data_IF_252447804601
#
_entry.id   IF_252447804601
#
_cell.length_a   1.000
_cell.length_b   1.000
_cell.length_c   1.000
_cell.angle_alpha   90.00
_cell.angle_beta   90.00
_cell.angle_gamma   90.00
#
_symmetry.space_group_name_H-M   'P 1'
#
loop_
_entity.id
_entity.type
_entity.pdbx_description
1 polymer ?
#
# COMPACT_ATOMS: atom_id res chain seq x y z
N UNK A 1 -18.58 -8.18 3.56
CA UNK A 1 -16.82 -7.57 4.34
C UNK A 1 -16.67 -7.67 2.84
N UNK A 2 -15.32 -6.14 2.90
CA UNK A 2 -14.71 -5.95 1.23
C UNK A 2 -13.19 -6.49 1.45
N UNK A 3 -13.08 -7.05 0.22
CA UNK A 3 -11.57 -8.13 0.18
C UNK A 3 -10.66 -7.04 -1.47
N UNK A 4 -9.45 -7.16 -0.75
CA UNK A 4 -8.08 -6.53 -1.87
C UNK A 4 -8.87 -7.56 -3.46
N UNK A 5 -8.52 -7.04 -4.52
CA UNK A 5 -9.05 -7.18 -5.99
C UNK A 5 -10.34 -7.93 -6.36
N UNK A 6 -11.11 -7.18 -5.60
CA UNK A 6 -12.77 -7.15 -5.69
C UNK A 6 -13.35 -6.37 -6.82
N UNK A 7 -13.70 -6.22 -7.70
CA UNK A 7 -14.64 -5.08 -8.34
C UNK A 7 -15.58 -5.06 -7.40
N UNK A 8 -16.10 -3.68 -7.24
CA UNK A 8 -17.64 -3.53 -6.37
C UNK A 8 -17.63 -2.27 -6.93
N UNK A 9 -19.04 -1.59 -7.01
CA UNK A 9 -20.00 -0.62 -7.14
C UNK A 9 -20.51 -0.17 -5.74
N UNK A 10 -19.90 1.39 -5.54
CA UNK A 10 -20.11 2.30 -4.00
C UNK A 10 -21.35 2.80 -4.55
N UNK A 11 -22.27 3.01 -4.01
CA UNK A 11 -23.09 3.76 -3.77
C UNK A 11 -23.41 4.59 -2.56
N UNK A 12 -23.74 6.16 -2.59
CA UNK A 12 -23.80 6.83 -1.70
C UNK A 12 -22.59 7.11 -0.50
N UNK A 13 -21.38 7.26 -1.34
CA UNK A 13 -20.38 7.38 -0.28
C UNK A 13 -20.32 8.77 -0.19
N UNK A 14 -20.01 9.39 1.16
CA UNK A 14 -19.23 10.35 1.53
C UNK A 14 -17.67 11.35 0.74
N UNK A 15 -17.85 12.19 0.69
CA UNK A 15 -16.42 12.75 -0.06
C UNK A 15 -15.51 13.20 0.91
N UNK A 16 -14.42 13.26 1.68
CA UNK A 16 -13.48 13.97 2.32
C UNK A 16 -12.37 14.50 2.38
N UNK A 17 -11.76 15.33 2.58
CA UNK A 17 -10.57 15.78 2.67
C UNK A 17 -9.27 14.72 2.94
N UNK A 18 -8.45 13.98 2.06
CA UNK A 18 -7.52 12.89 2.46
C UNK A 18 -5.77 14.29 2.91
N UNK A 19 -6.07 13.78 4.54
CA UNK A 19 -5.09 14.25 5.11
C UNK A 19 -3.98 13.48 5.70
N UNK A 20 -3.99 12.19 5.07
CA UNK A 20 -2.71 11.68 5.58
C UNK A 20 -1.78 12.17 5.14
N UNK A 21 -0.35 12.03 6.18
CA UNK A 21 0.94 12.62 6.13
C UNK A 21 1.37 11.37 4.87
N UNK A 22 1.29 10.60 4.53
CA UNK A 22 1.57 9.06 3.23
C UNK A 22 0.41 8.63 2.73
N UNK A 23 0.30 9.27 1.44
CA UNK A 23 -0.90 8.95 0.71
C UNK A 23 -0.24 8.23 -0.23
N UNK A 24 -0.97 6.81 -0.86
CA UNK A 24 -0.67 6.24 -1.74
C UNK A 24 -1.78 6.29 -3.41
N UNK A 25 -2.23 7.50 -3.37
CA UNK A 25 -3.18 8.19 -4.08
C UNK A 25 -2.89 9.64 -4.51
N UNK A 26 -2.85 10.17 -5.80
CA UNK A 26 -2.54 11.26 -5.65
C UNK A 26 -3.94 12.53 -5.10
N UNK A 27 -4.96 11.43 -5.24
CA UNK A 27 -5.98 12.30 -4.78
C UNK A 27 -5.83 13.64 -3.33
N UNK A 28 -6.81 14.49 -3.32
CA UNK A 28 -6.59 15.45 -2.64
C UNK A 28 -8.08 14.54 -1.67
N UNK A 29 -8.95 13.96 -2.27
CA UNK A 29 -10.01 13.49 -2.00
C UNK A 29 -9.92 12.25 -1.28
N UNK A 30 -10.62 11.55 -0.27
CA UNK A 30 -11.00 10.27 -0.13
C UNK A 30 -12.39 9.65 -0.34
N UNK A 31 -12.83 8.73 -0.37
CA UNK A 31 -14.42 7.94 -0.07
C UNK A 31 -13.99 8.03 1.55
N UNK A 32 -15.60 7.85 2.48
CA UNK A 32 -16.00 7.33 3.78
C UNK A 32 -17.20 6.78 3.37
N UNK A 33 -17.10 5.42 3.91
CA UNK A 33 -18.32 4.77 3.56
C UNK A 33 -19.36 4.89 5.27
N UNK A 34 -20.32 5.40 5.13
CA UNK A 34 -21.43 5.84 6.06
C UNK A 34 -22.39 4.81 5.71
N UNK A 35 -23.43 4.58 7.22
CA UNK A 35 -24.59 4.23 7.35
C UNK A 35 -25.43 3.92 6.34
N UNK A 36 -25.54 4.24 4.91
CA UNK A 36 -26.33 5.07 3.95
C UNK A 36 -25.41 4.09 2.71
N UNK A 37 -24.06 3.80 2.77
CA UNK A 37 -23.67 3.37 2.23
C UNK A 37 -23.85 2.51 1.38
N UNK A 38 -23.62 1.87 0.23
CA UNK A 38 -24.58 0.54 -0.76
C UNK A 38 -23.07 0.06 -1.28
N UNK A 39 -22.82 -1.29 -0.87
CA UNK A 39 -21.73 -1.65 -1.53
C UNK A 39 -22.25 -3.18 -2.33
N UNK A 40 -22.04 -3.14 -3.49
CA UNK A 40 -22.23 -4.24 -4.29
C UNK A 40 -21.26 -5.21 -5.27
N UNK A 41 -21.06 -6.05 -5.44
CA UNK A 41 -20.25 -6.60 -6.49
C UNK A 41 -20.44 -6.17 -7.78
N UNK A 42 -19.57 -5.93 -8.55
CA UNK A 42 -19.28 -5.41 -9.73
C UNK A 42 -19.04 -7.02 -10.58
N UNK A 43 -19.52 -6.85 -11.86
CA UNK A 43 -19.73 -8.50 -12.36
C UNK A 43 -19.06 -7.85 -14.15
N UNK A 44 -18.60 -6.94 -14.69
CA UNK A 44 -18.19 -6.17 -15.30
C UNK A 44 -16.76 -5.76 -14.97
N UNK A 45 -16.17 -5.97 -16.09
CA UNK A 45 -14.60 -5.61 -15.95
C UNK A 45 -14.73 -4.14 -15.91
N UNK A 46 -14.18 -3.08 -14.77
CA UNK A 46 -13.68 -1.56 -15.09
C UNK A 46 -12.29 -1.63 -14.33
N UNK A 47 -11.64 -0.94 -15.29
CA UNK A 47 -10.32 -0.39 -14.78
C UNK A 47 -9.10 -0.85 -15.89
N UNK A 48 -8.07 0.17 -15.45
CA UNK A 48 -6.75 -0.42 -15.10
C UNK A 48 -6.49 -1.62 -13.94
N UNK A 49 -6.61 -2.79 -14.50
CA UNK A 49 -6.12 -4.04 -13.65
C UNK A 49 -5.51 -4.29 -12.49
N UNK A 50 -4.51 -3.07 -12.53
CA UNK A 50 -3.48 -3.20 -11.32
C UNK A 50 -3.16 -1.75 -11.05
N UNK A 51 -3.09 -0.23 -11.59
CA UNK A 51 -2.47 1.14 -11.45
C UNK A 51 -1.47 1.13 -10.88
N UNK A 52 -0.40 0.40 -10.95
CA UNK A 52 0.81 0.57 -10.24
C UNK A 52 1.90 0.81 -11.05
N UNK A 53 2.52 2.25 -10.55
CA UNK A 53 3.82 2.59 -11.40
C UNK A 53 5.38 2.12 -10.99
N UNK A 54 5.15 0.99 -11.45
CA UNK A 54 6.60 -0.10 -10.93
C UNK A 54 7.93 1.03 -10.53
N UNK A 55 8.77 0.81 -9.79
CA UNK A 55 9.88 1.32 -9.91
C UNK A 55 11.46 0.29 -9.81
N UNK A 56 12.14 0.73 -10.63
CA UNK A 56 13.09 -0.45 -10.86
C UNK A 56 13.74 -0.51 -9.30
N UNK A 57 14.40 -1.43 -8.83
CA UNK A 57 15.12 -1.63 -7.42
C UNK A 57 16.30 -0.68 -7.68
N UNK A 58 16.83 -0.51 -8.92
CA UNK A 58 17.97 0.02 -8.70
C UNK A 58 17.93 1.24 -8.64
N UNK A 59 16.62 2.25 -9.02
CA UNK A 59 16.48 3.86 -8.64
C UNK A 59 16.09 3.35 -7.27
N UNK A 60 16.56 2.63 -6.43
CA UNK A 60 15.26 2.85 -4.83
C UNK A 60 16.38 3.38 -4.02
N UNK A 61 17.51 4.55 -4.31
CA UNK A 61 18.31 5.06 -3.84
C UNK A 61 19.50 4.56 -3.05
N UNK A 62 20.81 5.03 -3.62
CA UNK A 62 22.66 4.66 -3.57
C UNK A 62 22.66 4.94 -2.35
N UNK A 63 22.11 5.88 -1.53
CA UNK A 63 22.73 5.99 -0.68
C UNK A 63 22.24 5.60 1.17
N UNK A 64 22.33 4.30 1.92
CA UNK A 64 21.32 3.51 2.50
C UNK A 64 22.00 4.50 4.16
N UNK A 65 22.51 5.79 4.04
CA UNK A 65 23.20 6.08 5.12
C UNK A 65 22.12 8.03 5.51
N UNK A 66 21.44 8.40 4.85
CA UNK A 66 21.33 9.51 4.13
C UNK A 66 19.26 9.22 4.21
N UNK A 67 19.17 9.36 5.39
CA UNK A 67 17.44 9.58 5.87
C UNK A 67 16.87 10.47 5.21
N UNK A 68 17.32 11.28 4.56
CA UNK A 68 16.84 12.85 4.10
C UNK A 68 16.34 12.39 2.66
N UNK A 69 16.72 11.29 2.00
CA UNK A 69 16.45 10.95 0.71
C UNK A 69 15.33 9.68 0.83
N UNK A 70 14.50 9.57 1.79
CA UNK A 70 13.91 8.73 2.36
C UNK A 70 12.55 9.08 1.18
N UNK A 71 11.91 7.88 0.22
CA UNK A 71 10.68 8.32 -0.37
C UNK A 71 9.66 8.90 0.06
N UNK A 72 9.59 10.83 -0.31
CA UNK A 72 9.09 11.53 0.27
C UNK A 72 7.31 11.01 0.11
N UNK A 73 7.22 9.96 -0.90
CA UNK A 73 5.86 9.35 -1.37
C UNK A 73 6.36 7.69 -1.25
N UNK A 74 4.97 7.54 -1.75
CA UNK A 74 4.96 5.97 -1.61
C UNK A 74 5.79 5.29 -2.66
N UNK A 75 5.90 4.01 -3.09
CA UNK A 75 6.60 3.36 -4.33
C UNK A 75 6.00 2.20 -4.51
N UNK A 76 6.00 2.12 -5.98
CA UNK A 76 5.47 0.66 -6.12
C UNK A 76 6.69 -0.03 -6.53
N UNK A 77 6.82 -1.53 -6.09
CA UNK A 77 8.03 -2.55 -6.34
C UNK A 77 7.36 -3.86 -6.97
N UNK A 78 8.18 -4.25 -8.12
CA UNK A 78 7.74 -5.86 -8.38
C UNK A 78 9.20 -6.79 -8.72
N UNK A 79 9.36 -7.79 -7.78
CA UNK A 79 10.60 -8.73 -8.29
C UNK A 79 9.90 -9.86 -7.70
N UNK A 80 10.99 -11.24 -7.57
CA UNK A 80 11.00 -12.45 -7.24
C UNK A 80 11.57 -11.94 -6.03
N UNK A 81 10.30 -12.90 -4.87
CA UNK A 81 11.59 -13.22 -3.36
C UNK A 81 12.26 -14.46 -3.72
N UNK A 82 13.63 -13.88 -3.57
CA UNK A 82 15.32 -14.62 -3.65
C UNK A 82 15.28 -15.06 -2.26
N UNK A 83 15.13 -14.73 -1.11
CA UNK A 83 15.32 -15.04 -0.01
C UNK A 83 14.24 -14.18 1.17
N UNK A 84 13.52 -15.42 2.31
CA UNK A 84 12.98 -14.63 3.43
C UNK A 84 13.63 -15.27 4.85
N UNK A 85 13.62 -13.84 5.92
CA UNK A 85 13.70 -14.37 7.07
C UNK A 85 13.24 -14.86 7.71
N UNK A 86 13.64 -15.42 8.54
CA UNK A 86 12.83 -15.76 10.05
C UNK A 86 12.20 -14.80 10.47
N UNK A 87 10.89 -15.39 11.17
CA UNK A 87 10.26 -14.37 12.00
C UNK A 87 10.34 -13.69 12.96
N UNK A 88 9.80 -12.38 13.14
CA UNK A 88 10.69 -11.37 14.48
C UNK A 88 9.59 -10.73 15.06
N UNK A 89 9.50 -11.53 16.40
CA UNK A 89 8.36 -10.95 17.44
C UNK A 89 9.32 -9.61 17.96
N UNK A 90 8.76 -8.54 17.59
CA UNK A 90 9.08 -7.23 18.73
C UNK A 90 8.12 -7.15 19.83
N UNK A 91 8.79 -7.20 21.26
CA UNK A 91 7.96 -7.17 22.52
C UNK A 91 8.23 -5.74 22.97
N UNK A 92 8.87 -4.40 22.09
CA UNK A 92 8.78 -3.00 22.83
C UNK A 92 8.90 -2.39 21.69
N UNK A 93 7.76 -2.28 21.41
CA UNK A 93 7.11 -0.73 20.82
C UNK A 93 6.68 0.49 21.70
N UNK A 94 6.88 1.92 21.93
CA UNK A 94 6.71 2.72 22.79
C UNK A 94 5.13 2.87 22.91
N UNK A 95 4.46 1.79 22.21
CA UNK A 95 2.72 1.67 22.64
C UNK A 95 2.70 0.59 23.44
N UNK A 96 3.98 -0.46 24.19
CA UNK A 96 2.91 -1.67 24.38
C UNK A 96 2.78 -2.60 23.59
N UNK A 97 2.44 -3.02 22.51
CA UNK A 97 1.91 -3.85 21.53
C UNK A 97 2.69 -4.50 20.79
N UNK A 98 2.73 -5.92 20.51
CA UNK A 98 3.59 -6.88 20.16
C UNK A 98 3.37 -6.38 18.64
N UNK A 99 4.39 -6.59 18.07
CA UNK A 99 4.67 -6.32 16.49
C UNK A 99 5.41 -7.35 15.48
N UNK A 100 4.65 -7.93 14.27
CA UNK A 100 5.07 -9.39 14.02
C UNK A 100 6.45 -8.46 12.52
N UNK A 101 7.22 -8.90 12.56
CA UNK A 101 8.39 -8.48 11.62
C UNK A 101 8.10 -9.52 10.62
N UNK A 102 8.58 -9.60 9.54
CA UNK A 102 9.12 -10.49 8.34
C UNK A 102 9.84 -9.90 7.52
N UNK A 103 10.56 -10.17 6.97
CA UNK A 103 11.95 -9.45 5.94
C UNK A 103 11.84 -10.15 5.11
N UNK A 104 11.44 -9.56 3.65
CA UNK A 104 12.45 -10.53 2.69
C UNK A 104 12.85 -9.95 1.49
N UNK A 105 13.97 -10.37 0.60
CA UNK A 105 14.85 -9.63 -0.31
C UNK A 105 14.31 -10.01 -1.42
N UNK A 106 14.39 -8.92 -2.16
CA UNK A 106 13.57 -8.88 -3.85
C UNK A 106 14.64 -8.36 -4.70
N UNK A 107 14.56 -9.45 -5.90
CA UNK A 107 15.08 -8.99 -7.31
C UNK A 107 14.07 -8.68 -8.10
N UNK A 108 14.29 -7.62 -8.84
CA UNK A 108 13.75 -7.30 -9.90
C UNK A 108 14.77 -8.22 -11.19
N UNK A 109 13.85 -8.02 -12.38
CA UNK A 109 14.17 -8.42 -13.95
C UNK A 109 15.65 -7.57 -14.22
N UNK A 110 16.67 -7.86 -14.32
CA UNK A 110 17.18 -7.04 -14.97
C UNK A 110 17.21 -6.31 -16.52
#
# INVERSE_FOLDING_TARGET
MLKENQCLVIRNPSLGENRQKVKYISSALKINLNDNTVVTACNEAVGSEWGFEFVPCDNLVENPEDDSNSFKSSIDVIGYVVRSFPFELKDNNNNGKEEKKLTFMLEDLR
#
